data_IF_510709236876
#
_entry.id   IF_510709236876
#
_cell.length_a   1.000
_cell.length_b   1.000
_cell.length_c   1.000
_cell.angle_alpha   90.00
_cell.angle_beta   90.00
_cell.angle_gamma   90.00
#
_symmetry.space_group_name_H-M   'P 1'
#
loop_
_entity.id
_entity.type
_entity.pdbx_description
1 polymer ?
#
# COMPACT_ATOMS: atom_id res chain seq x y z
N UNK A 1 -13.56 -4.79 -7.46
CA UNK A 1 -13.58 -3.30 -6.75
C UNK A 1 -12.63 -2.47 -7.53
N UNK A 2 -12.75 -1.13 -7.36
CA UNK A 2 -11.90 -0.22 -8.07
C UNK A 2 -12.43 1.18 -7.07
N UNK A 3 -10.48 1.30 -7.25
CA UNK A 3 -10.56 3.38 -5.91
C UNK A 3 -8.95 3.26 -6.67
N UNK A 4 -8.87 4.64 -6.28
CA UNK A 4 -7.39 5.29 -6.69
C UNK A 4 -6.08 5.25 -5.84
N UNK A 5 -6.97 4.43 -4.72
CA UNK A 5 -5.41 4.28 -3.58
C UNK A 5 -6.35 2.59 -2.96
N UNK A 6 -5.14 1.59 -2.26
CA UNK A 6 -5.31 0.44 -1.94
C UNK A 6 -6.01 0.75 -0.50
N UNK A 7 -6.15 1.76 0.41
CA UNK A 7 -6.60 2.47 2.09
C UNK A 7 -8.68 2.35 1.63
N UNK A 8 -9.29 2.85 0.46
CA UNK A 8 -9.90 2.99 -0.17
C UNK A 8 -10.90 1.77 -0.26
N UNK A 9 -10.26 0.52 -0.90
CA UNK A 9 -10.20 -0.82 -1.14
C UNK A 9 -9.95 -1.58 -0.02
N UNK A 10 -9.38 -1.29 1.22
CA UNK A 10 -8.85 -2.00 2.62
C UNK A 10 -10.34 -3.06 2.97
N UNK A 11 -11.33 -2.21 3.21
CA UNK A 11 -12.61 -3.15 3.94
C UNK A 11 -12.74 -3.78 3.19
N UNK A 12 -12.35 -3.91 2.15
CA UNK A 12 -13.02 -5.32 0.69
C UNK A 12 -12.35 -6.04 0.16
N UNK A 13 -11.03 -6.08 0.23
CA UNK A 13 -9.77 -6.42 -0.25
C UNK A 13 -8.55 -6.80 0.41
N UNK A 14 -7.46 -7.25 0.09
CA UNK A 14 -6.27 -7.05 0.51
C UNK A 14 -5.19 -7.87 -0.45
N UNK A 15 -6.07 -7.56 -1.90
CA UNK A 15 -5.68 -8.27 -3.00
C UNK A 15 -5.76 -7.27 -3.91
N UNK A 16 -4.81 -6.23 -4.54
CA UNK A 16 -4.71 -5.16 -5.36
C UNK A 16 -3.99 -5.18 -6.93
N UNK A 17 -4.15 -4.85 -7.69
CA UNK A 17 -3.56 -5.01 -9.24
C UNK A 17 -3.62 -3.74 -9.31
N UNK A 18 -2.41 -3.18 -9.31
CA UNK A 18 -2.17 -1.42 -9.86
C UNK A 18 -1.93 -1.71 -11.28
N UNK A 19 -2.68 -0.78 -12.00
CA UNK A 19 -2.31 0.15 -13.40
C UNK A 19 -0.48 0.51 -13.46
N UNK A 20 -0.17 0.58 -15.03
CA UNK A 20 0.43 1.46 -14.94
C UNK A 20 0.24 2.49 -16.23
N UNK A 21 1.26 3.62 -16.04
CA UNK A 21 0.53 4.72 -16.76
C UNK A 21 0.62 4.26 -18.05
N UNK A 22 -0.71 4.60 -18.43
CA UNK A 22 -1.55 4.81 -20.07
C UNK A 22 -2.08 3.30 -20.07
N UNK A 23 -2.39 2.45 -18.85
CA UNK A 23 -3.25 1.16 -19.16
C UNK A 23 -4.74 2.05 -18.41
N UNK A 24 -5.73 1.22 -19.66
CA UNK A 24 -7.17 1.02 -19.44
C UNK A 24 -7.36 -0.31 -18.97
N UNK A 25 -8.49 -0.19 -18.64
CA UNK A 25 -9.29 -1.26 -17.83
C UNK A 25 -10.77 -1.19 -18.54
N UNK A 26 -11.49 -2.74 -18.64
CA UNK A 26 -12.61 -3.16 -18.82
C UNK A 26 -13.13 -3.69 -17.56
N UNK A 27 -13.88 -3.34 -16.66
CA UNK A 27 -14.75 -3.93 -15.75
C UNK A 27 -15.72 -4.70 -15.51
N UNK A 28 -15.91 -5.81 -15.43
CA UNK A 28 -17.02 -6.61 -15.07
C UNK A 28 -17.47 -6.81 -14.24
N UNK A 29 -18.96 -7.51 -13.93
CA UNK A 29 -18.87 -8.40 -12.75
C UNK A 29 -18.50 -9.67 -12.33
N UNK A 30 -18.05 -10.40 -13.82
CA UNK A 30 -17.40 -11.75 -13.50
C UNK A 30 -15.32 -11.58 -13.69
N UNK A 31 -15.52 -10.49 -14.12
CA UNK A 31 -13.59 -9.63 -13.53
C UNK A 31 -13.30 -8.70 -14.26
N UNK A 32 -11.83 -8.59 -14.16
CA UNK A 32 -11.25 -7.64 -15.13
C UNK A 32 -10.27 -7.78 -16.08
N UNK A 33 -10.59 -6.93 -17.48
CA UNK A 33 -9.53 -7.05 -18.49
C UNK A 33 -8.53 -5.67 -18.58
N UNK A 34 -7.10 -5.72 -18.62
CA UNK A 34 -5.94 -4.47 -18.42
C UNK A 34 -5.74 -4.79 -20.17
N UNK A 35 -5.52 -3.10 -20.58
CA UNK A 35 -4.86 -2.95 -21.70
C UNK A 35 -4.41 -1.95 -21.99
N UNK A 36 -3.09 -2.00 -22.39
CA UNK A 36 -2.28 -1.25 -22.43
C UNK A 36 -2.68 -0.01 -23.28
N UNK A 37 -1.77 1.68 -23.59
CA UNK A 37 -2.10 2.52 -24.55
C UNK A 37 -2.08 1.79 -26.04
N UNK A 38 -1.68 1.01 -26.60
CA UNK A 38 -1.44 0.53 -27.64
C UNK A 38 -2.68 -0.51 -28.24
N UNK A 39 -3.72 -0.96 -27.26
CA UNK A 39 -4.53 -1.54 -26.76
C UNK A 39 -4.54 -3.54 -26.66
N UNK A 40 -3.20 -3.62 -26.41
CA UNK A 40 -2.75 -4.56 -26.23
C UNK A 40 -3.37 -5.51 -24.97
N UNK A 41 -3.64 -6.46 -24.69
CA UNK A 41 -3.57 -6.82 -23.47
C UNK A 41 -2.82 -7.39 -23.11
N UNK A 42 -2.97 -6.96 -21.40
CA UNK A 42 -1.80 -6.98 -20.11
C UNK A 42 -2.09 -7.49 -19.54
N UNK A 43 -1.52 -8.51 -18.48
CA UNK A 43 -1.31 -9.14 -17.66
C UNK A 43 -0.81 -8.30 -16.42
N UNK A 44 -0.94 -7.38 -15.25
CA UNK A 44 -0.42 -6.83 -14.45
C UNK A 44 -0.66 -7.89 -12.92
N UNK A 45 0.67 -7.68 -12.19
CA UNK A 45 0.31 -8.17 -11.12
C UNK A 45 -0.36 -8.29 -10.15
N UNK A 46 -0.87 -9.33 -9.31
CA UNK A 46 -1.62 -9.25 -7.85
C UNK A 46 -0.82 -9.43 -6.92
N UNK A 47 -0.96 -8.53 -6.25
CA UNK A 47 -0.22 -7.91 -5.18
C UNK A 47 -1.26 -7.98 -3.69
N UNK A 48 -0.54 -9.06 -2.65
CA UNK A 48 -0.93 -8.60 -1.42
C UNK A 48 -0.85 -7.43 -0.72
N UNK A 49 -1.55 -6.45 -0.50
CA UNK A 49 -0.96 -5.63 0.08
C UNK A 49 -1.56 -6.08 2.19
N UNK A 50 -0.13 -5.98 2.19
CA UNK A 50 0.11 -6.52 3.53
C UNK A 50 -0.26 -5.62 5.03
N UNK A 51 -0.47 -4.44 4.44
CA UNK A 51 -0.36 -3.51 5.65
C UNK A 51 -1.89 -2.71 5.93
N UNK A 52 -2.93 -2.15 5.29
CA UNK A 52 -3.60 -1.37 5.30
C UNK A 52 -5.00 -1.15 6.13
N UNK A 53 -5.15 -2.34 6.76
CA UNK A 53 -6.49 -2.18 8.22
C UNK A 53 -5.94 -1.42 9.23
N UNK A 54 -4.84 -1.80 9.51
CA UNK A 54 -4.09 -1.48 10.94
C UNK A 54 -3.56 -0.21 10.82
N UNK A 55 -3.13 0.45 9.64
CA UNK A 55 -2.59 2.00 10.54
C UNK A 55 -3.13 3.23 9.83
N UNK A 56 -4.83 3.01 9.54
CA UNK A 56 -5.36 3.91 8.85
C UNK A 56 -6.79 4.69 10.70
N UNK A 57 -6.19 3.97 11.44
CA UNK A 57 -7.22 4.41 12.87
C UNK A 57 -6.12 5.57 13.85
N UNK A 58 -6.96 6.57 14.01
CA UNK A 58 -6.86 7.24 15.32
C UNK A 58 -6.13 6.96 16.46
N UNK A 59 -6.65 5.58 16.91
CA UNK A 59 -6.35 5.13 18.47
C UNK A 59 -6.94 5.60 18.73
N UNK A 60 -6.38 5.92 20.50
CA UNK A 60 -6.93 6.69 20.94
C UNK A 60 -6.58 8.00 21.62
N UNK A 61 -6.16 8.53 20.10
CA UNK A 61 -5.88 9.83 19.64
C UNK A 61 -7.27 11.15 19.42
N UNK A 62 -7.47 12.25 19.30
CA UNK A 62 -8.44 13.04 18.93
C UNK A 62 -8.50 13.78 17.64
N UNK A 63 -7.11 13.48 16.54
CA UNK A 63 -6.72 14.24 15.40
C UNK A 63 -5.43 12.91 14.70
N UNK A 64 -5.79 12.93 13.50
CA UNK A 64 -4.48 11.92 13.09
C UNK A 64 -3.22 12.76 12.96
N UNK A 65 -3.08 13.80 13.22
CA UNK A 65 -1.71 14.58 13.10
C UNK A 65 -1.11 14.63 14.60
N UNK A 66 -2.27 14.31 15.38
CA UNK A 66 -1.40 14.21 16.55
C UNK A 66 -1.00 13.03 16.99
N UNK A 67 -1.57 11.68 16.61
CA UNK A 67 -1.26 10.14 16.25
C UNK A 67 0.30 10.68 15.74
N UNK A 68 0.06 10.90 14.50
CA UNK A 68 1.42 10.63 13.91
C UNK A 68 2.62 11.75 14.55
N UNK A 69 2.51 12.58 14.93
CA UNK A 69 3.43 13.62 15.81
C UNK A 69 3.76 12.57 17.11
N UNK A 70 3.31 11.63 17.61
CA UNK A 70 3.55 10.99 18.91
C UNK A 70 3.90 9.38 18.25
N UNK A 71 3.50 8.88 17.41
CA UNK A 71 3.80 7.67 16.17
C UNK A 71 5.77 8.03 16.01
N UNK A 72 6.31 9.46 15.74
CA UNK A 72 7.44 9.56 15.23
C UNK A 72 8.50 9.00 15.99
N UNK A 73 8.84 8.53 17.04
CA UNK A 73 10.03 7.99 17.83
C UNK A 73 9.98 6.64 16.61
N UNK A 74 8.98 5.77 17.35
CA UNK A 74 8.74 4.15 16.72
C UNK A 74 8.79 4.13 15.26
N UNK A 75 8.77 4.73 14.68
CA UNK A 75 8.26 4.83 12.94
C UNK A 75 10.17 4.93 12.54
N UNK A 76 10.28 6.31 13.29
CA UNK A 76 12.12 6.41 13.17
C UNK A 76 12.89 5.36 13.54
N UNK A 77 12.53 4.53 14.18
CA UNK A 77 13.19 3.35 15.00
C UNK A 77 13.24 1.89 14.16
N UNK A 78 11.71 2.01 13.66
CA UNK A 78 11.65 0.87 12.66
C UNK A 78 11.96 1.18 10.81
N UNK A 79 12.37 2.70 10.27
CA UNK A 79 13.02 2.23 9.82
C UNK A 79 13.96 2.72 9.37
N UNK A 80 14.94 2.65 10.28
CA UNK A 80 16.51 2.97 10.98
C UNK A 80 16.92 1.17 10.75
N UNK A 81 15.61 0.40 11.82
CA UNK A 81 16.27 -1.35 12.01
C UNK A 81 16.18 -1.97 10.22
N UNK A 82 15.24 -1.60 9.44
CA UNK A 82 15.77 -2.00 8.14
C UNK A 82 16.98 -1.30 7.51
N UNK A 83 17.83 -0.36 7.90
CA UNK A 83 19.09 -0.20 7.32
C UNK A 83 19.94 -0.59 8.41
N UNK A 84 20.25 -0.56 9.48
CA UNK A 84 20.97 -0.79 10.33
C UNK A 84 20.79 -1.51 11.34
N UNK A 85 21.84 -2.72 11.63
CA UNK A 85 21.68 -3.47 12.94
C UNK A 85 22.15 -2.98 14.11
N UNK A 86 20.76 -2.30 14.73
CA UNK A 86 21.18 -2.34 16.40
C UNK A 86 22.01 -2.92 17.22
N UNK A 87 22.16 -3.93 16.41
CA UNK A 87 23.24 -4.60 17.76
C UNK A 87 24.62 -5.08 17.22
N UNK A 88 24.56 -4.87 16.18
CA UNK A 88 26.39 -4.73 15.54
C UNK A 88 26.78 -3.19 15.41
N UNK A 89 26.06 -2.37 15.63
CA UNK A 89 26.00 -1.00 15.15
C UNK A 89 26.27 -0.87 13.58
N UNK A 90 26.03 -1.44 12.88
CA UNK A 90 26.33 -1.66 10.97
C UNK A 90 25.35 -1.30 10.08
N UNK A 91 25.51 -0.56 9.06
CA UNK A 91 24.41 -0.71 7.82
C UNK A 91 23.90 -1.94 7.77
N UNK A 92 22.74 -2.71 7.20
CA UNK A 92 22.71 -3.61 6.46
C UNK A 92 23.06 -3.26 4.85
N UNK A 93 23.65 -4.52 3.95
CA UNK A 93 23.75 -4.14 3.25
C UNK A 93 22.33 -3.90 2.43
#
# INVERSE_FOLDING_TARGET
>A
FLGSDAIALAPFTNSITYLEDGDWAVVRREGVTIYDIDGNKVDRKRQQSLSTSFMVDKGNRRHFMEKEIHEQPEVISHTLAHYVDFVSGKSKP
#
